data_IF_786543328088
#
_entry.id   IF_786543328088
#
_cell.length_a   1.000
_cell.length_b   1.000
_cell.length_c   1.000
_cell.angle_alpha   90.00
_cell.angle_beta   90.00
_cell.angle_gamma   90.00
#
_symmetry.space_group_name_H-M   'P 1'
#
loop_
_entity.id
_entity.type
_entity.pdbx_description
1 polymer ?
#
# COMPACT_ATOMS: atom_id res chain seq x y z
N UNK A 1 -10.51 0.75 15.50
CA UNK A 1 -9.62 1.18 16.61
C UNK A 1 -9.18 2.90 15.46
N UNK A 2 -9.03 4.13 15.85
CA UNK A 2 -8.45 5.04 15.29
C UNK A 2 -7.06 4.61 14.39
N UNK A 3 -6.88 4.26 13.15
CA UNK A 3 -5.51 4.63 12.44
C UNK A 3 -5.05 5.41 11.45
N UNK A 4 -3.80 5.79 11.32
CA UNK A 4 -3.57 6.99 11.00
C UNK A 4 -4.04 7.30 9.49
N UNK A 5 -4.57 6.33 8.71
CA UNK A 5 -5.46 6.72 7.33
C UNK A 5 -6.47 7.23 7.56
N UNK A 6 -6.69 7.73 8.44
CA UNK A 6 -8.47 8.24 9.09
C UNK A 6 -7.69 10.05 9.31
N UNK A 7 -7.17 10.41 8.45
CA UNK A 7 -6.67 11.94 8.73
C UNK A 7 -7.96 13.16 8.55
N UNK A 8 -9.10 12.55 8.88
CA UNK A 8 -10.47 13.41 8.07
C UNK A 8 -10.17 14.68 9.31
N UNK A 9 -10.49 15.89 9.38
CA UNK A 9 -10.43 16.80 10.33
C UNK A 9 -8.94 17.30 11.00
N UNK A 10 -7.87 16.44 10.32
CA UNK A 10 -6.89 16.25 11.16
C UNK A 10 -6.31 17.95 10.49
N UNK A 11 -5.03 18.42 10.77
CA UNK A 11 -4.98 19.98 11.07
C UNK A 11 -3.25 19.38 11.25
N UNK A 12 -2.29 20.58 10.14
CA UNK A 12 -1.15 20.15 10.62
C UNK A 12 -0.15 19.58 9.28
N UNK A 13 -1.01 19.47 7.90
CA UNK A 13 -0.73 18.79 6.72
C UNK A 13 0.33 19.78 5.69
N UNK A 14 -0.26 20.85 6.01
CA UNK A 14 0.62 22.35 5.38
C UNK A 14 -0.82 21.88 4.03
N UNK A 15 -0.30 23.07 3.10
CA UNK A 15 -0.93 23.26 1.77
C UNK A 15 -0.56 22.36 0.68
N UNK A 16 -1.64 21.98 -0.09
CA UNK A 16 -1.27 20.73 -0.74
C UNK A 16 -1.08 21.60 -2.10
N UNK A 17 0.15 20.81 -2.43
CA UNK A 17 0.82 20.92 -3.46
C UNK A 17 0.09 20.71 -4.97
N UNK A 18 -0.21 21.57 -5.60
CA UNK A 18 -0.41 21.25 -6.91
C UNK A 18 -0.32 21.32 -8.43
N UNK A 19 0.96 21.94 -8.16
CA UNK A 19 2.52 21.48 -9.03
C UNK A 19 2.55 20.73 -9.78
N UNK A 20 2.71 19.11 -8.87
CA UNK A 20 2.91 18.29 -9.19
C UNK A 20 2.31 17.59 -10.39
N UNK A 21 3.36 16.50 -11.29
CA UNK A 21 2.49 16.22 -12.47
C UNK A 21 1.43 14.85 -11.99
N UNK A 22 0.25 15.15 -12.85
CA UNK A 22 -0.78 14.29 -12.79
C UNK A 22 -0.77 13.09 -13.69
N UNK A 23 0.48 13.20 -14.00
CA UNK A 23 0.40 11.42 -14.55
C UNK A 23 0.20 10.44 -13.17
N UNK A 24 -0.52 8.94 -13.24
CA UNK A 24 -0.98 8.47 -12.19
C UNK A 24 0.43 7.58 -11.88
N UNK A 25 1.19 7.42 -12.62
CA UNK A 25 2.78 7.20 -12.45
C UNK A 25 3.70 7.07 -12.93
N UNK A 26 4.86 7.71 -11.74
CA UNK A 26 6.18 8.38 -11.94
C UNK A 26 7.28 7.45 -12.17
N UNK A 27 6.79 6.13 -11.98
CA UNK A 27 8.03 4.96 -12.47
C UNK A 27 7.80 3.79 -12.51
N UNK A 28 8.25 2.64 -13.80
CA UNK A 28 7.41 1.36 -14.80
C UNK A 28 7.00 0.71 -13.66
N UNK A 29 7.58 0.99 -12.01
CA UNK A 29 7.29 -0.28 -11.06
C UNK A 29 5.80 0.04 -10.59
N UNK A 30 5.46 1.08 -10.49
CA UNK A 30 4.58 1.63 -9.85
C UNK A 30 3.45 1.13 -10.42
N UNK A 31 3.18 0.75 -12.07
CA UNK A 31 1.89 0.07 -12.90
C UNK A 31 2.65 -1.53 -12.62
N UNK A 32 3.45 -1.87 -12.42
CA UNK A 32 3.49 -3.42 -11.99
C UNK A 32 2.83 -3.82 -10.91
N UNK A 33 3.20 -2.89 -9.76
CA UNK A 33 2.16 -3.23 -8.06
C UNK A 33 1.05 -2.83 -8.49
N UNK A 34 -0.11 -2.03 -9.39
CA UNK A 34 -1.13 -2.05 -9.68
C UNK A 34 -1.24 -3.92 -10.32
N UNK A 35 -0.74 -4.08 -11.51
CA UNK A 35 -0.57 -5.42 -12.23
C UNK A 35 -0.85 -6.62 -10.94
N UNK A 36 0.12 -6.41 -10.07
CA UNK A 36 0.06 -7.64 -8.82
C UNK A 36 -1.54 -7.62 -8.10
N UNK A 37 -1.91 -6.26 -7.91
CA UNK A 37 -2.58 -6.24 -6.80
C UNK A 37 -3.73 -6.76 -7.68
N UNK A 38 -4.21 -6.56 -8.87
CA UNK A 38 -5.32 -6.76 -9.76
C UNK A 38 -5.27 -8.72 -10.00
N UNK A 39 -3.96 -8.92 -10.28
CA UNK A 39 -3.95 -10.53 -10.50
C UNK A 39 -4.05 -11.60 -9.04
N UNK A 40 -3.89 -10.93 -7.89
CA UNK A 40 -2.99 -11.82 -6.75
C UNK A 40 -4.97 -11.62 -6.43
N UNK A 41 -6.18 -10.58 -6.78
CA UNK A 41 -7.35 -10.34 -6.33
C UNK A 41 -8.21 -10.93 -7.15
N UNK A 42 -8.01 -11.43 -8.12
CA UNK A 42 -8.68 -11.99 -9.33
C UNK A 42 -8.19 -13.76 -9.07
N UNK A 43 -7.45 -13.73 -8.80
CA UNK A 43 -6.89 -15.45 -8.01
C UNK A 43 -7.77 -15.68 -6.59
N UNK A 44 -8.26 -14.57 -6.04
CA UNK A 44 -8.98 -14.86 -4.66
C UNK A 44 -7.91 -14.84 -3.50
N UNK A 45 -6.54 -14.46 -4.07
CA UNK A 45 -5.33 -14.80 -2.60
C UNK A 45 -6.21 -13.76 -1.39
N UNK A 46 -6.35 -12.50 -1.66
CA UNK A 46 -7.16 -11.81 -0.81
C UNK A 46 -8.17 -10.75 -1.56
N UNK A 47 -8.87 -10.27 -1.00
CA UNK A 47 -9.75 -9.29 -1.58
C UNK A 47 -9.53 -7.67 -1.19
N UNK A 48 -10.15 -6.92 -1.69
CA UNK A 48 -9.71 -5.04 -1.54
C UNK A 48 -10.08 -4.89 -0.04
N UNK A 49 -10.56 -5.44 0.70
CA UNK A 49 -10.83 -5.32 2.33
C UNK A 49 -9.82 -5.79 3.22
N UNK A 50 -9.48 -6.93 2.90
CA UNK A 50 -7.87 -7.34 3.78
C UNK A 50 -7.05 -6.07 2.68
N UNK A 51 -6.74 -6.22 1.85
CA UNK A 51 -5.59 -5.29 1.41
C UNK A 51 -5.91 -4.17 1.85
N UNK A 52 -7.16 -3.25 2.08
CA UNK A 52 -7.07 -1.60 2.97
C UNK A 52 -7.07 -2.07 4.09
N UNK A 53 -7.16 -3.21 5.01
CA UNK A 53 -6.77 -3.50 6.27
C UNK A 53 -5.31 -3.96 6.30
N UNK A 54 -4.99 -4.05 5.34
CA UNK A 54 -3.20 -4.41 5.41
C UNK A 54 -2.63 -3.25 5.75
N UNK A 55 -3.18 -2.16 4.44
CA UNK A 55 -2.01 -0.75 4.61
C UNK A 55 -2.52 -0.01 5.52
N UNK A 56 -3.67 -0.17 6.03
CA UNK A 56 -4.46 0.76 7.35
C UNK A 56 -3.36 0.16 9.03
N UNK A 57 -3.01 -1.40 9.04
CA UNK A 57 -2.40 -1.54 9.48
C UNK A 57 -1.05 -1.89 9.62
N UNK A 58 0.01 -1.02 8.78
CA UNK A 58 1.26 -0.29 8.79
C UNK A 58 1.28 0.32 9.97
N UNK A 59 3.03 0.42 10.66
CA UNK A 59 2.99 1.51 11.66
C UNK A 59 3.00 2.99 11.28
N UNK A 60 2.39 3.90 11.93
CA UNK A 60 2.25 4.84 11.57
C UNK A 60 3.07 5.87 10.77
N UNK A 61 4.21 5.89 11.13
CA UNK A 61 5.19 6.25 10.65
C UNK A 61 5.83 6.29 8.96
N UNK A 62 5.66 4.76 9.02
CA UNK A 62 6.21 3.97 7.77
C UNK A 62 4.77 4.15 6.84
N UNK A 63 3.63 4.15 7.33
CA UNK A 63 2.46 5.06 6.29
C UNK A 63 2.30 6.23 5.85
N UNK A 64 3.35 7.21 6.60
CA UNK A 64 3.44 8.33 6.44
C UNK A 64 4.62 8.40 5.44
N UNK A 65 5.60 8.22 5.64
CA UNK A 65 7.10 8.33 4.73
C UNK A 65 6.75 7.47 3.98
N UNK A 66 5.94 6.45 3.22
CA UNK A 66 6.17 5.40 2.45
C UNK A 66 5.25 6.11 0.76
N UNK A 67 5.70 6.05 0.13
CA UNK A 67 5.02 6.70 -1.12
C UNK A 67 3.70 5.21 -1.19
N UNK A 68 2.61 6.58 -2.48
CA UNK A 68 1.56 5.91 -2.53
C UNK A 68 1.11 3.88 -3.06
N UNK A 69 2.15 3.49 -4.38
CA UNK A 69 2.81 2.43 -4.94
C UNK A 69 3.16 1.95 -3.67
N UNK A 70 4.67 1.81 -2.96
CA UNK A 70 5.00 1.06 -2.05
C UNK A 70 4.05 1.29 -1.15
N UNK A 71 3.45 1.80 -0.24
CA UNK A 71 2.34 1.83 0.38
C UNK A 71 1.44 0.05 -0.29
N UNK A 72 0.82 0.21 -1.02
CA UNK A 72 0.11 -1.46 -1.67
C UNK A 72 1.36 -2.06 -1.94
N UNK A 73 2.68 -2.48 -2.09
CA UNK A 73 3.69 -3.37 -2.56
C UNK A 73 3.62 -4.01 -0.87
N UNK A 74 4.04 -2.78 0.19
CA UNK A 74 4.45 -3.44 1.49
C UNK A 74 3.52 -4.61 1.61
N UNK A 75 1.28 -3.56 1.72
CA UNK A 75 0.41 -4.69 2.19
C UNK A 75 0.06 -5.62 1.02
N UNK A 76 0.75 -6.10 -0.05
CA UNK A 76 1.14 -7.17 -1.00
C UNK A 76 1.61 -8.04 -0.33
N UNK A 77 2.86 -8.06 -0.08
CA UNK A 77 4.05 -8.71 1.22
C UNK A 77 3.55 -9.41 2.20
N UNK A 78 2.51 -8.35 2.49
CA UNK A 78 2.40 -8.48 4.36
C UNK A 78 1.11 -9.64 4.01
N UNK A 79 0.30 -9.40 3.03
CA UNK A 79 -0.83 -10.35 2.73
C UNK A 79 -0.25 -12.01 2.35
N UNK A 80 0.58 -11.89 1.08
CA UNK A 80 1.31 -13.24 1.14
C UNK A 80 2.07 -13.68 2.00
N UNK A 81 2.83 -13.20 2.62
CA UNK A 81 3.13 -14.34 3.97
C UNK A 81 2.16 -14.37 5.32
N UNK A 82 1.42 -13.68 5.04
CA UNK A 82 -0.07 -14.28 6.21
C UNK A 82 -0.50 -15.16 5.89
N UNK A 83 -0.65 -15.31 4.43
CA UNK A 83 -1.59 -16.30 3.65
C UNK A 83 -0.74 -17.80 3.32
N UNK A 84 0.74 -17.75 3.63
CA UNK A 84 1.64 -18.33 3.16
C UNK A 84 1.91 -18.83 1.84
N UNK A 85 1.63 -18.02 1.03
CA UNK A 85 1.93 -17.95 -0.59
C UNK A 85 3.54 -17.79 -0.59
N UNK A 86 4.09 -17.20 0.41
CA UNK A 86 5.24 -16.94 0.63
C UNK A 86 5.93 -17.30 2.08
N UNK A 87 7.22 -17.89 2.02
CA UNK A 87 7.57 -18.13 3.22
C UNK A 87 8.34 -16.50 3.92
N UNK A 88 8.00 -16.49 5.07
CA UNK A 88 8.92 -15.47 5.61
C UNK A 88 10.21 -15.04 5.64
N UNK A 89 10.60 -13.77 4.85
CA UNK A 89 11.80 -13.07 4.64
C UNK A 89 12.40 -14.18 3.19
N UNK A 90 11.19 -14.21 2.41
CA UNK A 90 11.49 -15.38 1.21
C UNK A 90 11.74 -13.83 -0.04
N UNK A 91 11.88 -12.60 0.70
CA UNK A 91 12.40 -11.72 -0.24
C UNK A 91 13.17 -10.87 0.26
N UNK A 92 13.80 -11.04 1.00
CA UNK A 92 14.72 -10.64 1.73
C UNK A 92 16.31 -10.49 1.18
N UNK A 93 16.31 -11.62 0.43
CA UNK A 93 17.54 -12.01 -0.69
C UNK A 93 17.97 -11.23 -2.15
#
# INVERSE_FOLDING_TARGET
MARINDVGGTQGFGAIDTTDDTEPFHADWEARVVGLYNTLRAQGIFNTNEFRDAIESMPPADYLATSYYERWFLAICSLLERKGVIEPGELDD
#
